data_IF_646405805870
#
_entry.id   IF_646405805870
#
_cell.length_a   1.000
_cell.length_b   1.000
_cell.length_c   1.000
_cell.angle_alpha   90.00
_cell.angle_beta   90.00
_cell.angle_gamma   90.00
#
_symmetry.space_group_name_H-M   'P 1'
#
loop_
_entity.id
_entity.type
_entity.pdbx_description
1 polymer ?
#
# COMPACT_ATOMS: atom_id res chain seq x y z
N UNK A 1 11.22 30.83 0.16
CA UNK A 1 11.60 29.82 0.07
C UNK A 1 10.12 28.75 0.18
N UNK A 2 9.99 28.45 -1.03
CA UNK A 2 8.37 27.91 -0.91
C UNK A 2 8.42 26.38 -0.43
N UNK A 3 7.39 26.08 0.39
CA UNK A 3 7.03 24.98 1.25
C UNK A 3 7.30 23.94 0.25
N UNK A 4 7.95 23.06 0.21
CA UNK A 4 7.86 22.08 -1.15
C UNK A 4 7.02 20.72 -0.62
N UNK A 5 6.69 20.60 0.75
CA UNK A 5 5.81 19.71 1.92
C UNK A 5 4.67 19.43 1.20
N UNK A 6 4.01 20.45 0.63
CA UNK A 6 2.61 20.45 -0.22
C UNK A 6 2.71 19.75 -1.84
N UNK A 7 3.92 20.03 -2.08
CA UNK A 7 4.00 19.30 -3.32
C UNK A 7 3.34 17.75 -3.77
N UNK A 8 3.01 17.34 -4.78
CA UNK A 8 3.32 15.80 -4.93
C UNK A 8 4.46 15.43 -4.58
N UNK A 9 5.68 15.21 -4.81
CA UNK A 9 6.61 15.07 -4.91
C UNK A 9 7.12 14.91 -2.85
N UNK A 10 6.93 15.76 -2.77
CA UNK A 10 7.19 16.47 -1.18
C UNK A 10 6.45 15.30 -0.31
N UNK A 11 4.97 14.89 -0.70
CA UNK A 11 4.37 14.10 -0.16
C UNK A 11 4.76 12.75 -0.31
N UNK A 12 5.19 12.42 -1.54
CA UNK A 12 5.70 10.74 -1.91
C UNK A 12 6.94 10.83 -0.93
N UNK A 13 8.02 11.24 -0.93
CA UNK A 13 9.07 11.64 -0.55
C UNK A 13 9.13 11.28 1.43
N UNK A 14 7.74 12.27 1.79
CA UNK A 14 7.16 12.36 3.03
C UNK A 14 6.92 10.57 3.36
N UNK A 15 6.27 10.21 2.74
CA UNK A 15 6.14 9.02 2.72
C UNK A 15 6.67 7.78 3.15
N UNK A 16 7.99 7.80 1.97
CA UNK A 16 8.77 6.98 1.37
C UNK A 16 9.54 7.16 3.04
N UNK A 17 10.05 7.93 3.52
CA UNK A 17 10.79 8.25 4.83
C UNK A 17 10.21 7.46 5.64
N UNK A 18 8.91 7.66 5.90
CA UNK A 18 8.21 7.18 7.48
C UNK A 18 8.16 5.72 6.95
N UNK A 19 8.07 4.77 5.78
CA UNK A 19 8.08 3.48 5.40
C UNK A 19 9.15 3.09 5.35
N UNK A 20 10.04 3.97 5.72
CA UNK A 20 11.54 3.23 5.52
C UNK A 20 12.00 2.76 6.51
N UNK A 21 11.26 4.09 7.63
CA UNK A 21 11.92 4.05 9.39
C UNK A 21 10.98 3.18 10.26
N UNK A 22 9.60 3.22 9.68
CA UNK A 22 8.99 2.19 10.28
C UNK A 22 8.07 1.08 9.57
N UNK A 23 7.70 1.06 8.19
CA UNK A 23 7.44 -0.43 7.37
C UNK A 23 7.75 -1.04 7.89
N UNK A 24 7.44 -2.42 7.82
CA UNK A 24 7.40 -3.30 7.50
C UNK A 24 7.98 -4.00 6.04
N UNK A 25 8.75 -5.11 5.74
CA UNK A 25 8.83 -5.78 4.99
C UNK A 25 7.62 -6.50 4.50
N UNK A 26 7.26 -6.35 3.07
CA UNK A 26 6.11 -7.18 2.41
C UNK A 26 6.24 -7.90 0.86
N UNK A 27 5.75 -8.30 0.36
CA UNK A 27 5.44 -8.51 -0.82
C UNK A 27 4.44 -8.70 -1.47
N UNK A 28 4.10 -7.67 -2.50
CA UNK A 28 3.25 -7.54 -3.30
C UNK A 28 3.39 -8.41 -4.61
N UNK A 29 2.17 -9.24 -4.54
CA UNK A 29 2.02 -10.13 -5.87
C UNK A 29 0.72 -10.28 -6.61
N UNK A 30 0.87 -10.36 -8.20
CA UNK A 30 0.11 -10.38 -9.21
C UNK A 30 0.32 -11.43 -10.26
N UNK A 31 -0.52 -12.78 -9.82
CA UNK A 31 0.21 -14.02 -10.82
C UNK A 31 1.41 -13.92 -10.68
N UNK A 32 2.29 -13.94 -11.72
CA UNK A 32 3.90 -14.55 -11.70
C UNK A 32 4.90 -13.28 -11.28
N UNK A 33 3.82 -11.96 -11.09
CA UNK A 33 4.88 -10.74 -10.47
C UNK A 33 5.06 -10.72 -9.27
N UNK A 34 6.25 -10.51 -8.57
CA UNK A 34 6.24 -10.23 -7.38
C UNK A 34 7.45 -9.39 -7.08
N UNK A 35 6.80 -8.13 -5.85
CA UNK A 35 7.79 -6.90 -5.96
C UNK A 35 7.51 -6.98 -4.56
N UNK A 36 9.08 -6.88 -4.12
CA UNK A 36 9.31 -6.50 -2.87
C UNK A 36 8.95 -4.68 -2.35
N UNK A 37 8.32 -4.68 -1.14
CA UNK A 37 7.64 -3.63 -1.03
C UNK A 37 7.71 -3.16 0.85
N UNK A 38 7.63 -1.88 0.88
CA UNK A 38 7.93 -1.88 2.39
C UNK A 38 6.64 -0.88 2.79
N UNK A 39 5.58 -1.59 3.54
CA UNK A 39 4.36 -1.33 4.32
C UNK A 39 4.25 -0.90 5.35
N UNK A 40 3.42 0.17 5.75
CA UNK A 40 2.48 0.13 7.37
C UNK A 40 1.39 -1.23 7.38
N UNK A 41 1.46 -2.00 7.95
CA UNK A 41 0.81 -2.47 8.36
C UNK A 41 -0.11 -2.41 9.68
N UNK A 42 -1.12 -2.45 9.61
CA UNK A 42 -2.10 -2.35 10.58
C UNK A 42 -3.17 -2.88 10.57
N UNK A 43 -3.84 -3.56 12.35
CA UNK A 43 -5.02 -4.80 12.29
C UNK A 43 -6.37 -3.29 11.80
N UNK A 44 -7.16 -3.60 11.26
CA UNK A 44 -8.36 -3.10 11.10
C UNK A 44 -8.77 -2.00 12.54
N UNK A 45 -9.66 -1.33 12.51
CA UNK A 45 -10.37 -0.68 14.11
C UNK A 45 -11.34 -1.19 14.17
N UNK A 46 -11.66 -1.26 15.44
CA UNK A 46 -13.38 -2.01 15.58
C UNK A 46 -14.53 -1.15 14.99
N UNK A 47 -14.25 0.13 15.13
CA UNK A 47 -15.59 0.76 13.70
C UNK A 47 -15.19 0.46 12.51
N UNK A 48 -14.32 -0.14 11.79
CA UNK A 48 -13.73 -0.65 10.66
C UNK A 48 -14.48 -1.86 10.13
N UNK A 49 -15.19 -2.96 11.32
CA UNK A 49 -15.85 -3.76 11.08
C UNK A 49 -17.22 -3.25 10.34
N UNK A 50 -17.06 -4.05 9.41
CA UNK A 50 -18.37 -3.59 8.56
C UNK A 50 -18.60 -4.78 7.27
N UNK A 51 -20.03 -5.51 7.06
CA UNK A 51 -20.42 -6.19 6.19
C UNK A 51 -19.16 -7.62 6.24
N UNK A 52 -17.87 -7.72 5.70
CA UNK A 52 -17.22 -8.74 5.12
C UNK A 52 -16.03 -8.24 5.31
N UNK A 53 -15.75 -7.32 6.19
CA UNK A 53 -14.54 -6.73 6.92
C UNK A 53 -14.82 -7.34 8.59
N UNK A 54 -14.13 -8.19 8.89
CA UNK A 54 -13.40 -8.77 10.06
C UNK A 54 -12.45 -8.27 10.58
N UNK A 55 -12.21 -8.98 12.10
CA UNK A 55 -11.14 -8.33 12.78
C UNK A 55 -9.14 -9.10 12.40
N UNK A 56 -9.69 -10.22 11.18
CA UNK A 56 -8.41 -10.85 10.94
C UNK A 56 -7.91 -9.67 9.28
N UNK A 57 -8.62 -8.49 9.03
CA UNK A 57 -8.47 -7.81 8.22
C UNK A 57 -7.30 -6.86 8.34
N UNK A 58 -6.57 -6.17 7.90
CA UNK A 58 -5.49 -5.49 7.84
C UNK A 58 -5.58 -4.21 7.10
N UNK A 59 -5.14 -3.02 7.49
CA UNK A 59 -5.08 -1.45 6.42
C UNK A 59 -3.38 -1.44 6.25
N UNK A 60 -3.24 -1.26 5.19
CA UNK A 60 -1.77 -1.68 4.57
C UNK A 60 -1.89 -0.40 4.10
N UNK A 61 -0.67 0.34 4.46
CA UNK A 61 -0.10 1.63 3.27
C UNK A 61 0.57 1.55 2.82
N UNK A 62 1.33 1.46 1.62
CA UNK A 62 2.25 1.71 0.67
C UNK A 62 2.54 2.83 -0.33
N UNK A 63 3.45 2.80 -0.58
CA UNK A 63 4.12 4.09 -1.12
C UNK A 63 4.16 4.00 -2.89
N UNK A 64 3.69 4.65 -3.71
CA UNK A 64 4.00 4.51 -5.13
C UNK A 64 5.05 4.57 -5.39
N UNK A 65 6.26 5.10 -4.95
CA UNK A 65 7.61 5.05 -5.67
C UNK A 65 8.36 3.30 -6.00
N UNK A 66 7.98 2.42 -5.26
CA UNK A 66 8.41 1.27 -5.09
C UNK A 66 7.71 0.26 -6.18
N UNK A 67 6.25 0.59 -6.46
CA UNK A 67 5.24 -0.05 -7.69
C UNK A 67 6.33 0.79 -9.10
N UNK A 68 6.63 1.85 -9.07
CA UNK A 68 7.33 3.01 -10.07
C UNK A 68 8.17 2.49 -10.97
N UNK A 69 9.37 2.25 -9.22
CA UNK A 69 10.51 1.15 -9.36
C UNK A 69 10.48 -0.02 -10.05
N UNK A 70 9.54 -0.68 -9.49
CA UNK A 70 9.37 -2.35 -9.82
C UNK A 70 8.69 -2.50 -11.77
N UNK A 71 8.69 -3.35 -12.13
CA UNK A 71 7.92 -3.43 -13.40
C UNK A 71 6.62 -4.00 -13.24
N UNK A 72 5.63 -3.13 -12.44
CA UNK A 72 4.53 -3.57 -11.81
C UNK A 72 4.05 -3.28 -13.32
N UNK A 73 2.52 -4.62 -13.55
CA UNK A 73 2.13 -4.53 -14.34
C UNK A 73 0.97 -3.54 -14.90
N UNK A 74 1.38 -3.29 -16.01
CA UNK A 74 0.37 -1.90 -15.74
C UNK A 74 -1.28 -2.26 -16.08
N UNK A 75 -2.21 -1.01 -15.47
CA UNK A 75 -1.53 -0.05 -14.82
C UNK A 75 -1.17 -0.30 -13.34
N UNK A 76 -0.39 0.35 -12.51
CA UNK A 76 0.44 0.58 -12.25
C UNK A 76 -0.36 0.89 -10.61
N UNK A 77 -1.94 0.65 -11.00
CA UNK A 77 -2.37 0.63 -9.91
C UNK A 77 -2.35 -0.92 -9.30
N UNK A 78 -2.39 -0.93 -7.85
CA UNK A 78 -3.08 -2.41 -6.75
C UNK A 78 -4.61 -2.50 -6.99
N UNK A 79 -4.88 -3.94 -7.23
CA UNK A 79 -6.50 -4.32 -7.85
C UNK A 79 -6.93 -5.27 -6.94
N UNK A 80 -8.09 -5.47 -6.88
CA UNK A 80 -8.61 -6.49 -5.82
C UNK A 80 -7.94 -7.56 -6.64
N UNK A 81 -7.91 -8.62 -5.24
CA UNK A 81 -7.72 -10.34 -5.81
C UNK A 81 -5.79 -10.41 -5.86
N UNK A 82 -4.93 -9.28 -6.09
CA UNK A 82 -3.84 -9.42 -5.62
C UNK A 82 -3.19 -9.67 -4.57
N UNK A 83 -2.10 -10.38 -4.39
CA UNK A 83 -1.75 -10.86 -3.08
C UNK A 83 -0.59 -9.94 -2.15
N UNK A 84 -0.99 -9.86 -1.17
CA UNK A 84 -0.14 -8.86 -0.29
C UNK A 84 0.42 -10.59 1.02
N UNK A 85 1.93 -10.50 0.59
CA UNK A 85 2.76 -11.45 1.27
C UNK A 85 3.69 -10.37 2.69
N UNK A 86 2.85 -10.95 3.79
CA UNK A 86 3.83 -9.97 5.00
C UNK A 86 5.22 -10.44 5.22
N UNK A 87 6.04 -9.87 6.02
CA UNK A 87 7.13 -9.93 6.63
C UNK A 87 7.25 -11.88 7.23
N UNK A 88 6.07 -12.09 7.84
CA UNK A 88 5.44 -13.55 8.60
C UNK A 88 5.69 -14.35 7.36
N UNK A 89 5.14 -14.59 6.32
CA UNK A 89 5.09 -15.70 5.53
C UNK A 89 3.41 -15.88 5.11
N UNK A 90 3.18 -14.94 6.07
CA UNK A 90 1.13 -14.70 5.66
C UNK A 90 1.06 -14.04 4.00
N UNK A 91 0.44 -15.15 3.68
CA UNK A 91 -0.40 -13.81 2.52
C UNK A 91 -1.52 -14.03 2.75
N UNK A 92 -2.21 -12.57 2.20
CA UNK A 92 -3.69 -11.54 2.24
C UNK A 92 -3.95 -11.00 1.23
N UNK A 93 -5.30 -11.40 1.10
CA UNK A 93 -5.80 -11.02 -0.57
C UNK A 93 -6.00 -9.99 -0.28
N UNK A 94 -5.87 -8.66 -1.46
CA UNK A 94 -6.81 -7.22 -1.45
C UNK A 94 -8.26 -7.59 -1.75
N UNK A 95 -8.62 -7.24 -1.14
CA UNK A 95 -10.52 -6.57 -0.89
C UNK A 95 -10.32 -4.88 -1.66
N UNK A 96 -10.06 -3.78 -0.79
CA UNK A 96 -10.16 -3.03 -1.41
C UNK A 96 -8.93 -1.96 -1.47
N UNK A 97 -8.31 -1.87 -2.78
CA UNK A 97 -7.48 -1.10 -3.02
C UNK A 97 -8.13 0.51 -3.13
N UNK A 98 -7.50 1.25 -2.61
CA UNK A 98 -7.57 2.90 -2.71
C UNK A 98 -6.44 3.61 -3.19
N UNK A 99 -6.54 4.32 -4.27
CA UNK A 99 -5.39 5.03 -4.43
C UNK A 99 -5.44 6.58 -4.64
N UNK A 100 -4.97 7.03 -3.43
CA UNK A 100 -5.12 8.83 -3.53
C UNK A 100 -3.96 9.50 -4.43
N UNK A 101 -5.00 10.36 -5.07
CA UNK A 101 -3.87 10.99 -5.84
C UNK A 101 -4.23 12.76 -5.47
N UNK A 102 -3.01 13.39 -5.72
CA UNK A 102 -3.10 14.73 -5.30
C UNK A 102 -2.17 15.60 -6.65
N UNK A 103 -2.90 16.35 -7.11
CA UNK A 103 -2.75 17.23 -8.50
C UNK A 103 -2.34 16.11 -9.59
N UNK A 104 -3.05 14.85 -9.57
CA UNK A 104 -2.88 13.71 -11.00
C UNK A 104 -2.19 13.22 -10.83
N UNK A 105 -0.87 13.37 -9.83
CA UNK A 105 0.06 12.51 -9.02
C UNK A 105 -0.67 11.01 -7.93
N UNK A 106 -0.82 10.22 -8.06
CA UNK A 106 -0.61 8.68 -7.16
C UNK A 106 0.51 9.07 -6.17
N UNK A 107 0.16 9.67 -4.78
CA UNK A 107 0.76 9.68 -3.74
C UNK A 107 1.19 8.86 -2.99
N UNK A 108 0.03 7.92 -2.32
CA UNK A 108 -0.51 6.84 -1.59
C UNK A 108 -1.52 5.65 -1.74
N UNK A 109 -1.23 4.62 -1.67
CA UNK A 109 -2.36 3.96 -2.14
C UNK A 109 -2.61 3.05 -0.18
N UNK A 110 -3.96 2.90 -0.20
CA UNK A 110 -4.44 2.44 0.97
C UNK A 110 -4.91 0.62 0.13
N UNK A 111 -4.41 -0.17 1.06
CA UNK A 111 -4.92 -1.40 0.77
C UNK A 111 -6.64 -2.12 2.13
N UNK A 112 -7.05 -2.45 1.97
CA UNK A 112 -7.16 -3.47 2.92
C UNK A 112 -7.34 -4.80 2.44
N UNK A 113 -6.31 -5.64 3.03
CA UNK A 113 -6.14 -6.92 2.85
C UNK A 113 -6.61 -7.79 3.63
N UNK A 114 -7.62 -9.26 3.54
CA UNK A 114 -8.17 -10.06 4.57
C UNK A 114 -7.59 -11.25 3.81
N UNK A 115 -7.94 -12.25 4.54
CA UNK A 115 -7.68 -13.56 4.84
C UNK A 115 -6.43 -14.11 6.00
#
# INVERSE_FOLDING_TARGET
MADLSDTPAGLISRLDDALVNHGEDATLKRGATSVPVRASIRPVRPEQLAGIVDETFNNVVLSPTQLNASAWPTPIAVKKGDKFVEASGKERTVEFPKHIRVGNTLVRIELLVGG
#
